data_IF_533229517148
#
_entry.id   IF_533229517148
#
_cell.length_a   1.000
_cell.length_b   1.000
_cell.length_c   1.000
_cell.angle_alpha   90.00
_cell.angle_beta   90.00
_cell.angle_gamma   90.00
#
_symmetry.space_group_name_H-M   'P 1'
#
loop_
_entity.id
_entity.type
_entity.pdbx_description
1 polymer ?
#
# COMPACT_ATOMS: atom_id res chain seq x y z
N UNK A 1 -18.37 -3.08 13.40
CA UNK A 1 -17.19 -3.13 12.77
C UNK A 1 -16.24 -3.93 13.66
N UNK A 2 -15.22 -4.81 12.89
CA UNK A 2 -14.35 -4.94 13.79
C UNK A 2 -13.15 -4.30 14.05
N UNK A 3 -13.12 -4.14 15.14
CA UNK A 3 -12.00 -2.83 15.21
C UNK A 3 -10.27 -3.11 14.80
N UNK A 4 -10.53 -2.14 13.97
CA UNK A 4 -8.91 -2.17 13.41
C UNK A 4 -7.96 -1.51 14.52
N UNK A 5 -6.92 -2.15 14.35
CA UNK A 5 -6.05 -1.59 15.47
C UNK A 5 -4.56 -2.20 14.43
N UNK A 6 -3.97 -2.52 13.73
CA UNK A 6 -2.85 -2.37 13.09
C UNK A 6 -2.85 -1.83 11.81
N UNK A 7 -2.23 -0.90 11.48
CA UNK A 7 -1.58 -0.02 10.52
C UNK A 7 -0.58 -0.75 9.47
N UNK A 8 -0.84 -0.86 8.30
CA UNK A 8 0.17 -1.27 6.81
C UNK A 8 0.55 0.00 6.36
N UNK A 9 1.80 0.19 6.45
CA UNK A 9 2.03 1.41 5.46
C UNK A 9 2.73 0.77 4.42
N UNK A 10 2.49 1.17 3.23
CA UNK A 10 3.10 0.62 1.80
C UNK A 10 3.80 2.37 1.02
N UNK A 11 4.79 2.66 1.55
CA UNK A 11 5.18 3.89 1.53
C UNK A 11 5.50 3.84 -0.62
N UNK A 12 5.29 4.75 -1.13
CA UNK A 12 5.05 4.84 -2.59
C UNK A 12 6.41 5.73 -2.80
N UNK A 13 6.37 4.94 -4.21
CA UNK A 13 7.79 5.53 -4.96
C UNK A 13 8.13 5.75 -6.36
N UNK A 14 6.74 5.80 -6.78
CA UNK A 14 6.29 5.98 -8.23
C UNK A 14 4.76 5.88 -8.91
N UNK A 15 4.60 6.33 -9.78
CA UNK A 15 3.10 6.53 -9.90
C UNK A 15 2.78 5.81 -10.70
N UNK A 16 1.57 4.66 -10.77
CA UNK A 16 1.05 4.02 -11.70
C UNK A 16 0.31 5.03 -13.06
N UNK A 17 0.15 4.46 -13.69
CA UNK A 17 -0.58 4.97 -14.81
C UNK A 17 -1.99 3.99 -15.75
N UNK A 18 -3.19 4.51 -14.67
CA UNK A 18 -3.93 3.43 -14.97
C UNK A 18 -4.59 3.60 -16.46
N UNK A 19 -4.09 4.36 -17.39
CA UNK A 19 -4.83 4.34 -18.50
C UNK A 19 -3.69 3.61 -19.59
N UNK A 20 -2.28 3.57 -19.11
CA UNK A 20 -1.26 3.48 -20.05
C UNK A 20 -1.84 1.98 -20.80
N UNK A 21 -2.69 1.69 -20.69
CA UNK A 21 -2.96 0.11 -21.88
C UNK A 21 -4.49 0.15 -22.11
N UNK A 22 -4.94 1.57 -22.43
CA UNK A 22 -6.00 2.14 -22.81
C UNK A 22 -5.70 2.15 -24.56
N UNK A 23 -4.74 2.45 -24.91
CA UNK A 23 -4.29 2.84 -26.05
C UNK A 23 -4.51 1.75 -27.16
N UNK A 24 -5.56 2.00 -28.00
CA UNK A 24 -6.40 1.36 -29.34
C UNK A 24 -5.35 0.37 -29.80
N UNK A 25 -3.79 1.18 -29.29
CA UNK A 25 -2.57 0.43 -30.78
C UNK A 25 -1.55 -0.61 -29.61
N UNK A 26 -1.76 -0.57 -28.14
CA UNK A 26 -1.15 -1.25 -27.48
C UNK A 26 -0.85 -2.66 -27.68
N UNK A 27 0.25 -3.36 -28.27
CA UNK A 27 0.96 -4.23 -28.13
C UNK A 27 1.25 -4.70 -27.58
N UNK A 28 1.61 -4.14 -26.29
CA UNK A 28 2.37 -4.83 -24.88
C UNK A 28 1.46 -6.07 -24.37
N UNK A 29 2.23 -7.17 -24.89
CA UNK A 29 1.67 -8.55 -25.03
C UNK A 29 0.66 -8.90 -23.81
N UNK A 30 -0.33 -9.23 -24.19
CA UNK A 30 -1.43 -9.82 -22.95
C UNK A 30 -1.27 -11.04 -22.50
N UNK A 31 0.30 -11.24 -21.97
CA UNK A 31 0.88 -11.89 -20.88
C UNK A 31 1.90 -11.05 -20.02
N UNK A 32 1.42 -9.93 -19.98
CA UNK A 32 2.05 -8.88 -19.02
C UNK A 32 1.18 -8.70 -17.81
N UNK A 33 1.45 -8.40 -16.68
CA UNK A 33 0.16 -7.95 -15.39
C UNK A 33 0.65 -6.70 -15.40
N UNK A 34 -0.40 -5.77 -14.83
CA UNK A 34 -0.57 -4.48 -14.97
C UNK A 34 0.70 -3.69 -13.94
N UNK A 35 1.25 -3.48 -14.33
CA UNK A 35 2.96 -2.72 -13.08
C UNK A 35 3.84 -3.35 -13.35
N UNK A 36 3.63 -4.21 -14.02
CA UNK A 36 5.27 -4.75 -14.04
C UNK A 36 6.04 -4.50 -15.24
N UNK A 37 5.71 -3.52 -15.88
CA UNK A 37 6.58 -2.86 -17.39
C UNK A 37 6.42 -1.35 -17.42
N UNK A 38 8.01 -0.53 -16.95
CA UNK A 38 8.08 0.11 -16.86
C UNK A 38 6.96 1.33 -17.79
N UNK A 39 6.47 1.31 -18.57
CA UNK A 39 5.63 1.56 -19.44
C UNK A 39 4.26 1.83 -18.88
N UNK A 40 3.53 0.85 -17.98
CA UNK A 40 2.67 1.43 -16.96
C UNK A 40 2.77 2.58 -15.89
N UNK A 41 3.97 2.73 -15.92
CA UNK A 41 4.44 4.01 -14.91
C UNK A 41 4.69 5.52 -15.24
N UNK A 42 4.20 6.56 -14.74
CA UNK A 42 4.27 8.22 -15.47
C UNK A 42 5.53 8.29 -14.88
N UNK A 43 7.05 8.61 -15.75
CA UNK A 43 7.85 9.80 -15.29
C UNK A 43 8.77 8.89 -14.36
N UNK A 44 8.98 7.64 -14.60
CA UNK A 44 9.94 6.84 -13.27
C UNK A 44 11.28 7.04 -13.47
N UNK A 45 11.63 7.93 -12.18
CA UNK A 45 12.94 8.07 -12.08
C UNK A 45 13.90 6.82 -12.65
N UNK A 46 15.18 7.70 -13.41
CA UNK A 46 16.04 6.33 -13.75
C UNK A 46 16.50 5.17 -13.10
N UNK A 47 16.65 5.23 -11.59
CA UNK A 47 17.21 4.28 -10.90
C UNK A 47 15.87 3.24 -10.55
N UNK A 48 14.82 4.00 -10.85
CA UNK A 48 13.42 2.91 -10.68
C UNK A 48 13.41 1.53 -12.40
N UNK A 49 13.85 2.52 -13.42
CA UNK A 49 13.64 1.36 -14.67
C UNK A 49 14.13 0.11 -14.61
N UNK A 50 13.43 -0.88 -15.33
CA UNK A 50 13.50 -2.33 -14.80
C UNK A 50 13.09 -2.51 -13.52
N UNK A 51 12.69 -1.81 -12.50
CA UNK A 51 12.71 -2.01 -11.22
C UNK A 51 10.98 -2.33 -10.79
N UNK A 52 10.50 -2.20 -11.72
CA UNK A 52 8.76 -1.84 -11.14
C UNK A 52 8.34 -3.37 -10.98
N UNK A 53 8.66 -4.32 -10.80
CA UNK A 53 8.37 -5.06 -10.41
C UNK A 53 8.61 -5.53 -8.47
N UNK A 54 9.13 -4.58 -8.28
CA UNK A 54 9.59 -4.49 -6.75
C UNK A 54 8.75 -3.15 -6.01
N UNK A 55 8.19 -2.34 -6.74
CA UNK A 55 6.53 -1.84 -6.64
C UNK A 55 5.35 -2.32 -6.42
N UNK A 56 5.52 -3.06 -7.28
CA UNK A 56 4.40 -4.66 -7.26
C UNK A 56 4.63 -4.83 -6.05
N UNK A 57 5.88 -5.63 -5.79
CA UNK A 57 5.85 -6.56 -4.48
C UNK A 57 5.59 -5.82 -2.98
N UNK A 58 5.70 -4.36 -2.98
CA UNK A 58 5.57 -3.75 -1.74
C UNK A 58 4.05 -3.57 -1.91
N UNK A 59 3.48 -3.58 -2.92
CA UNK A 59 1.75 -3.19 -2.84
C UNK A 59 1.30 -5.41 -2.71
N UNK A 60 1.59 -5.80 -2.86
CA UNK A 60 1.79 -7.28 -2.88
C UNK A 60 1.60 -7.88 -1.81
N UNK A 61 2.69 -7.17 -0.98
CA UNK A 61 2.92 -8.04 0.48
C UNK A 61 2.39 -7.15 1.43
N UNK A 62 2.01 -5.94 1.37
CA UNK A 62 1.23 -5.45 2.18
C UNK A 62 -0.46 -5.62 2.09
N UNK A 63 -0.62 -5.59 0.79
CA UNK A 63 -2.03 -6.32 0.86
C UNK A 63 -2.26 -7.80 1.50
N UNK A 64 -1.12 -8.50 1.27
CA UNK A 64 -1.00 -10.11 1.59
C UNK A 64 -1.23 -10.08 3.01
N UNK A 65 -0.68 -8.80 4.21
CA UNK A 65 -0.23 -9.14 5.28
C UNK A 65 -1.72 -8.86 6.17
N UNK A 66 -2.45 -7.88 5.61
CA UNK A 66 -3.98 -7.40 5.59
C UNK A 66 -5.06 -8.14 5.39
N UNK A 67 -4.53 -9.37 4.37
CA UNK A 67 -5.75 -10.49 3.87
C UNK A 67 -5.65 -11.69 5.19
N UNK A 68 -4.33 -11.85 5.21
CA UNK A 68 -3.96 -12.83 6.65
C UNK A 68 -4.42 -11.98 8.25
N UNK A 69 -4.48 -10.95 8.78
CA UNK A 69 -5.14 -10.22 9.01
C UNK A 69 -5.95 -9.02 9.11
N UNK A 70 -7.62 -9.16 9.43
CA UNK A 70 -8.72 -8.64 9.20
C UNK A 70 -8.66 -7.95 10.40
N UNK A 71 -7.48 -7.28 10.98
CA UNK A 71 -7.63 -5.79 11.94
C UNK A 71 -6.63 -4.70 11.14
N UNK A 72 -6.01 -5.42 10.59
CA UNK A 72 -5.21 -4.57 10.13
C UNK A 72 -6.05 -3.42 8.88
N UNK A 73 -5.25 -2.38 8.68
CA UNK A 73 -5.43 -1.20 7.63
C UNK A 73 -4.42 -1.17 6.30
N UNK A 74 -4.75 -1.13 5.47
CA UNK A 74 -3.66 -0.65 4.44
C UNK A 74 -3.35 0.92 3.75
N UNK A 75 -2.87 1.94 4.13
CA UNK A 75 -2.12 2.83 3.78
C UNK A 75 -1.41 2.91 2.68
N UNK A 76 -1.95 3.31 1.68
CA UNK A 76 -0.99 3.47 -0.09
C UNK A 76 -0.41 4.68 0.68
N UNK A 77 0.94 5.12 0.77
CA UNK A 77 1.16 6.57 1.16
C UNK A 77 1.99 7.55 0.05
N UNK A 78 1.76 8.24 -0.12
CA UNK A 78 2.44 9.23 -1.32
C UNK A 78 1.73 10.07 -2.01
N UNK A 79 2.61 11.39 -1.94
CA UNK A 79 2.07 12.69 -3.09
C UNK A 79 1.83 12.93 -4.39
N UNK A 80 1.42 13.30 -4.84
CA UNK A 80 1.26 14.42 -6.09
C UNK A 80 3.05 14.36 -6.44
N UNK A 81 3.73 13.90 -7.25
CA UNK A 81 5.22 14.28 -8.11
C UNK A 81 4.72 14.58 -9.47
N UNK A 82 3.67 14.32 -10.18
CA UNK A 82 3.81 13.73 -11.50
C UNK A 82 2.49 15.59 -11.71
N UNK A 83 3.30 16.34 -12.53
CA UNK A 83 2.68 18.00 -13.16
C UNK A 83 1.18 17.35 -13.75
N UNK A 84 1.33 16.60 -14.52
CA UNK A 84 0.86 16.29 -15.70
C UNK A 84 -0.56 15.16 -15.60
N UNK A 85 -0.94 15.43 -14.26
CA UNK A 85 -2.32 14.30 -13.34
C UNK A 85 -2.39 14.93 -12.35
N UNK A 86 -3.60 14.87 -11.53
CA UNK A 86 -4.31 14.95 -10.59
C UNK A 86 -4.22 14.06 -9.68
N UNK A 87 -3.78 12.54 -10.53
CA UNK A 87 -3.42 11.06 -9.37
C UNK A 87 -2.37 11.68 -8.28
N UNK A 88 -2.19 11.16 -7.08
CA UNK A 88 -0.89 11.11 -6.02
C UNK A 88 -0.43 9.43 -6.43
N UNK A 89 0.37 9.32 -6.07
CA UNK A 89 1.29 7.94 -6.21
C UNK A 89 0.62 6.67 -4.75
N UNK A 90 -0.32 7.41 -4.00
CA UNK A 90 -1.16 6.64 -3.07
C UNK A 90 -1.86 6.43 -3.72
N UNK A 91 -2.75 7.23 -4.58
CA UNK A 91 -4.15 6.92 -5.54
C UNK A 91 -3.36 5.79 -6.34
N UNK A 92 -1.89 6.06 -7.40
CA UNK A 92 -1.49 4.79 -8.27
C UNK A 92 -1.33 3.63 -7.65
N UNK A 93 -0.92 3.53 -6.74
CA UNK A 93 -0.58 2.10 -5.78
C UNK A 93 -1.96 1.58 -5.53
N UNK A 94 -3.26 2.07 -5.29
CA UNK A 94 -4.58 1.79 -4.87
C UNK A 94 -5.14 1.77 -6.34
N UNK A 95 -4.98 2.24 -7.10
CA UNK A 95 -5.96 1.34 -8.51
C UNK A 95 -4.90 0.32 -9.39
N UNK A 96 -3.49 0.15 -8.92
CA UNK A 96 -2.78 -0.94 -9.00
C UNK A 96 -3.31 -2.17 -8.53
N UNK A 97 -3.79 -1.99 -7.48
CA UNK A 97 -3.72 -3.05 -6.31
C UNK A 97 -5.69 -3.80 -6.72
N UNK A 98 -6.21 -2.63 -7.12
CA UNK A 98 -7.47 -3.01 -7.07
C UNK A 98 -7.66 -3.07 -8.67
N UNK A 99 -6.79 -3.30 -9.83
CA UNK A 99 -6.41 -3.60 -11.27
C UNK A 99 -6.55 -4.94 -11.29
N UNK A 100 -5.43 -5.40 -9.96
CA UNK A 100 -4.85 -6.68 -9.89
C UNK A 100 -6.09 -7.42 -8.69
N UNK A 101 -6.72 -7.47 -8.16
CA UNK A 101 -7.75 -7.62 -7.46
C UNK A 101 -7.00 -8.12 -6.32
N UNK A 102 -6.14 -7.34 -5.32
CA UNK A 102 -5.52 -8.19 -4.11
C UNK A 102 -5.69 -7.35 -3.42
N UNK A 103 -6.79 -6.21 -3.23
CA UNK A 103 -7.28 -5.32 -2.49
C UNK A 103 -7.82 -6.23 -0.97
N UNK A 104 -7.60 -5.72 -0.16
CA UNK A 104 -8.03 -6.48 1.28
C UNK A 104 -9.79 -6.42 1.39
N UNK A 105 -10.65 -6.86 1.85
CA UNK A 105 -12.44 -6.41 1.78
C UNK A 105 -12.19 -6.78 3.46
N UNK A 106 -13.55 -6.16 3.97
CA UNK A 106 -14.13 -6.60 4.89
C UNK A 106 -14.63 -7.89 4.64
N UNK A 107 -14.95 -8.87 6.15
CA UNK A 107 -15.64 -10.24 5.97
C UNK A 107 -16.94 -9.60 5.77
N UNK A 108 -18.20 -10.49 5.34
CA UNK A 108 -19.30 -10.32 5.36
C UNK A 108 -20.12 -9.48 6.39
N UNK A 109 -19.21 -10.29 7.82
CA UNK A 109 -20.41 -10.09 9.18
C UNK A 109 -19.74 -8.84 9.52
N UNK A 110 -18.52 -8.19 9.07
CA UNK A 110 -17.41 -6.91 9.78
C UNK A 110 -18.15 -5.83 9.07
N UNK A 111 -19.01 -6.03 7.99
CA UNK A 111 -19.80 -5.01 6.94
C UNK A 111 -21.29 -4.09 7.88
N UNK A 112 -21.56 -2.98 8.30
CA UNK A 112 -22.44 -2.73 9.06
C UNK A 112 -24.03 -3.10 8.65
N UNK A 113 -24.86 -4.04 9.25
CA UNK A 113 -26.18 -4.67 8.40
C UNK A 113 -27.24 -2.79 8.41
N UNK A 114 -27.38 -3.21 6.86
CA UNK A 114 -28.04 -1.75 6.04
C UNK A 114 -27.27 -1.45 5.00
N UNK A 115 -25.64 -1.64 4.95
CA UNK A 115 -25.02 -1.63 3.41
C UNK A 115 -25.12 -2.33 2.19
N UNK A 116 -25.43 -3.44 3.07
CA UNK A 116 -25.39 -4.73 2.21
C UNK A 116 -26.40 -4.80 1.37
N UNK A 117 -28.09 -4.50 1.51
CA UNK A 117 -28.84 -4.47 1.08
C UNK A 117 -29.86 -3.68 0.42
N UNK A 118 -29.44 -2.46 -0.17
CA UNK A 118 -29.63 -1.61 -1.24
C UNK A 118 -29.40 -1.63 -2.77
N UNK A 119 -28.70 -2.65 -3.28
CA UNK A 119 -28.43 -3.07 -4.76
C UNK A 119 -28.23 -4.69 -4.86
N UNK A 120 -28.22 -5.55 -3.75
CA UNK A 120 -28.42 -7.19 -4.28
C UNK A 120 -30.19 -7.43 -4.95
N UNK A 121 -30.89 -6.46 -5.27
CA UNK A 121 -32.12 -7.15 -5.48
C UNK A 121 -32.15 -6.37 -7.02
N UNK A 122 -31.14 -5.59 -7.58
CA UNK A 122 -31.79 -4.99 -9.21
C UNK A 122 -30.59 -5.94 -10.07
N UNK A 123 -31.38 -6.67 -10.77
CA UNK A 123 -30.74 -7.20 -12.33
C UNK A 123 -29.82 -8.55 -11.85
N UNK A 124 -30.37 -9.73 -12.08
CA UNK A 124 -29.70 -11.18 -12.26
C UNK A 124 -29.50 -11.53 -13.74
N UNK A 125 -29.08 -10.89 -14.95
CA UNK A 125 -29.06 -11.15 -15.91
C UNK A 125 -27.63 -11.42 -16.50
N UNK A 126 -27.04 -10.67 -16.45
CA UNK A 126 -25.84 -10.78 -17.63
C UNK A 126 -24.05 -9.31 -17.01
N UNK A 127 -24.00 -9.05 -15.64
CA UNK A 127 -23.00 -8.44 -15.35
C UNK A 127 -21.88 -8.81 -14.49
N UNK A 128 -20.97 -9.07 -14.78
CA UNK A 128 -19.51 -9.12 -14.05
C UNK A 128 -19.91 -9.12 -12.30
N UNK A 129 -19.76 -9.86 -11.34
CA UNK A 129 -19.92 -10.00 -10.69
C UNK A 129 -19.10 -8.99 -9.88
N UNK A 130 -19.53 -7.61 -9.77
CA UNK A 130 -18.44 -6.05 -8.84
C UNK A 130 -19.14 -5.84 -7.76
N UNK A 131 -19.18 -7.48 -6.93
CA UNK A 131 -18.91 -7.50 -5.62
C UNK A 131 -18.66 -5.86 -4.73
N UNK A 132 -19.69 -5.28 -4.09
CA UNK A 132 -19.22 -3.69 -3.99
C UNK A 132 -18.58 -3.84 -2.41
N UNK A 133 -17.08 -4.33 -2.72
CA UNK A 133 -16.43 -4.89 -1.86
C UNK A 133 -15.87 -3.56 -0.92
N UNK A 134 -16.04 -3.62 0.46
CA UNK A 134 -15.96 -2.91 1.50
C UNK A 134 -14.07 -3.21 2.05
N UNK A 135 -13.26 -2.39 1.03
CA UNK A 135 -11.79 -2.36 1.33
C UNK A 135 -11.23 -1.74 2.64
N UNK A 136 -10.00 -3.12 3.08
CA UNK A 136 -9.05 -2.15 4.43
C UNK A 136 -8.24 -1.97 3.82
N UNK A 137 -8.44 -0.64 2.71
CA UNK A 137 -6.88 -0.03 2.19
C UNK A 137 -7.68 1.39 1.88
N UNK A 138 -6.53 2.47 1.78
CA UNK A 138 -6.96 3.70 1.84
C UNK A 138 -5.77 4.29 0.92
N UNK A 139 -5.93 5.34 0.15
CA UNK A 139 -4.59 6.22 -0.26
C UNK A 139 -4.33 7.14 0.78
N UNK A 140 -3.21 7.89 1.42
CA UNK A 140 -2.42 9.22 1.72
C UNK A 140 -1.75 9.55 0.78
N UNK A 141 -2.23 11.17 0.38
CA UNK A 141 -2.07 11.71 -0.79
C UNK A 141 -1.25 12.67 -0.88
N UNK A 142 -0.30 12.89 0.06
CA UNK A 142 0.26 14.23 0.75
C UNK A 142 1.59 14.13 0.55
N UNK A 143 1.92 12.87 1.66
CA UNK A 143 3.65 12.71 1.67
C UNK A 143 4.71 12.45 0.26
N UNK A 144 5.67 13.96 1.18
CA UNK A 144 6.65 13.87 -0.18
C UNK A 144 7.90 13.01 -0.08
N UNK A 145 7.90 12.44 1.78
CA UNK A 145 8.80 11.95 1.95
C UNK A 145 9.14 10.76 3.06
N UNK A 146 9.72 9.75 3.22
CA UNK A 146 9.52 8.76 3.76
C UNK A 146 9.30 8.99 5.29
N UNK A 147 9.48 10.44 6.18
CA UNK A 147 8.93 10.92 7.33
C UNK A 147 7.70 11.02 7.30
N UNK A 148 7.28 12.28 6.28
CA UNK A 148 5.84 11.97 5.76
C UNK A 148 5.06 10.72 5.48
N UNK A 149 5.43 9.99 4.90
CA UNK A 149 4.83 8.44 4.98
C UNK A 149 4.44 8.11 5.96
N UNK A 150 5.25 8.16 7.27
CA UNK A 150 5.07 7.89 8.49
C UNK A 150 3.66 8.49 9.17
N UNK A 151 4.42 9.47 9.15
CA UNK A 151 3.44 10.41 10.16
C UNK A 151 1.89 10.47 9.35
N UNK A 152 1.79 10.85 8.18
CA UNK A 152 0.58 11.11 7.45
C UNK A 152 0.43 10.21 7.49
N UNK A 153 0.45 8.71 7.20
CA UNK A 153 -0.15 7.42 7.39
C UNK A 153 -0.82 7.37 8.83
N UNK A 154 0.03 7.84 9.93
CA UNK A 154 -0.60 7.54 11.41
C UNK A 154 -2.52 7.88 11.56
N UNK A 155 -1.65 9.48 10.97
CA UNK A 155 -3.16 10.83 11.00
C UNK A 155 -3.89 9.75 9.67
N UNK A 156 -3.68 9.19 8.88
CA UNK A 156 -4.48 8.73 8.02
C UNK A 156 -5.44 7.68 8.63
N UNK A 157 -5.12 6.65 9.08
CA UNK A 157 -5.45 5.48 10.35
C UNK A 157 -6.42 6.16 10.84
N UNK A 158 -5.93 7.42 11.69
CA UNK A 158 -6.53 7.76 12.86
C UNK A 158 -7.86 8.42 12.50
N UNK A 159 -8.01 8.97 11.30
CA UNK A 159 -9.32 9.30 10.24
C UNK A 159 -10.28 8.43 10.17
N UNK A 160 -9.41 7.36 9.70
CA UNK A 160 -10.13 5.98 8.91
C UNK A 160 -10.78 5.15 10.57
N UNK A 161 -10.05 5.18 11.31
CA UNK A 161 -10.60 4.76 12.55
C UNK A 161 -11.46 5.38 13.80
N UNK A 162 -10.70 6.39 13.62
CA UNK A 162 -11.35 7.35 15.13
C UNK A 162 -10.37 6.72 16.51
N UNK A 163 -9.32 6.11 16.00
CA UNK A 163 -8.34 5.31 17.20
C UNK A 163 -7.37 6.85 16.56
N UNK A 164 -6.54 6.86 18.22
CA UNK A 164 -5.50 7.71 18.23
C UNK A 164 -4.50 7.80 17.61
N UNK A 165 -3.79 6.22 18.00
CA UNK A 165 -3.12 5.70 17.28
C UNK A 165 -3.04 3.45 16.97
N UNK A 166 -2.39 2.68 15.95
CA UNK A 166 -2.41 1.70 16.26
C UNK A 166 -1.57 0.92 16.67
N UNK A 167 -2.31 -0.06 17.54
CA UNK A 167 -1.48 -1.14 18.49
C UNK A 167 -0.35 -1.75 17.42
N UNK A 168 -0.27 -1.60 16.42
CA UNK A 168 0.98 -2.41 15.57
C UNK A 168 1.15 -1.56 14.01
N UNK A 169 2.51 -0.77 13.62
CA UNK A 169 2.55 -0.28 12.39
C UNK A 169 3.49 -1.58 11.69
N UNK A 170 3.36 -1.82 11.06
CA UNK A 170 4.14 -2.67 10.13
C UNK A 170 4.39 -1.75 8.48
N UNK A 171 5.89 -1.72 8.16
CA UNK A 171 6.06 -0.48 7.14
C UNK A 171 6.73 -2.13 5.79
N UNK A 172 5.82 -1.41 4.74
CA UNK A 172 6.75 -2.87 3.57
C UNK A 172 6.94 -1.40 2.65
N UNK A 173 8.14 -1.82 2.63
CA UNK A 173 9.31 -0.64 1.09
C UNK A 173 10.33 -1.52 1.40
N UNK A 174 11.00 -0.44 0.32
CA UNK A 174 13.12 -1.14 0.05
C UNK A 174 13.55 -1.16 1.61
N UNK A 175 14.51 -2.95 1.31
CA UNK A 175 15.23 -2.84 2.56
C UNK A 175 16.21 -2.08 2.79
N UNK A 176 16.91 -1.08 2.09
CA UNK A 176 17.73 -0.49 2.40
C UNK A 176 17.45 1.12 2.53
N UNK A 177 15.91 1.46 3.10
CA UNK A 177 15.21 2.25 3.57
C UNK A 177 14.89 2.26 5.43
N UNK A 178 15.26 0.78 5.40
CA UNK A 178 14.80 0.40 6.95
C UNK A 178 15.33 1.03 7.93
N UNK A 179 16.75 1.48 7.62
CA UNK A 179 17.07 2.18 8.71
C UNK A 179 16.45 3.78 8.76
N UNK A 180 16.36 4.61 7.61
CA UNK A 180 15.56 5.87 7.77
C UNK A 180 14.18 5.69 8.41
N UNK A 181 13.34 4.51 8.20
CA UNK A 181 12.16 4.65 8.91
C UNK A 181 12.70 4.34 10.47
N UNK A 182 12.93 3.41 10.78
CA UNK A 182 13.05 2.88 12.03
C UNK A 182 13.81 3.43 13.30
N UNK A 183 15.05 4.13 12.32
CA UNK A 183 15.95 4.73 13.37
C UNK A 183 15.90 6.25 13.62
N UNK A 184 15.26 6.59 12.79
CA UNK A 184 15.39 8.08 12.47
C UNK A 184 14.07 8.49 12.34
N UNK A 185 12.90 7.93 11.47
CA UNK A 185 12.11 8.67 11.44
C UNK A 185 10.99 8.06 12.52
N UNK A 186 10.60 6.88 12.70
CA UNK A 186 9.89 6.63 13.93
C UNK A 186 9.79 6.74 14.97
N UNK A 187 11.72 7.15 15.57
CA UNK A 187 11.54 7.77 16.73
C UNK A 187 11.26 9.13 17.08
N UNK A 188 11.16 10.32 16.18
CA UNK A 188 10.54 11.62 16.20
C UNK A 188 8.86 11.52 15.87
N UNK A 189 8.42 10.65 14.71
CA UNK A 189 6.97 10.45 14.81
C UNK A 189 6.32 9.97 16.47
N UNK A 190 7.45 8.90 16.91
CA UNK A 190 6.18 8.65 17.99
C UNK A 190 6.56 9.59 19.18
N UNK A 191 7.84 10.08 19.49
CA UNK A 191 8.16 11.47 20.46
C UNK A 191 6.96 12.52 20.33
N UNK A 192 6.29 12.75 19.15
CA UNK A 192 5.60 13.94 18.50
C UNK A 192 4.25 13.42 18.95
N UNK A 193 4.18 11.55 19.46
CA UNK A 193 2.52 11.47 20.52
C UNK A 193 2.77 10.89 21.88
N UNK A 194 4.23 11.17 22.03
CA UNK A 194 4.59 10.99 23.55
C UNK A 194 4.62 9.02 23.61
N UNK A 195 5.04 8.57 22.48
CA UNK A 195 5.64 7.52 23.11
C UNK A 195 6.85 7.34 22.88
N UNK A 196 7.67 6.19 23.36
CA UNK A 196 9.08 5.68 23.69
C UNK A 196 9.19 4.17 22.88
N UNK A 197 10.04 4.40 21.80
CA UNK A 197 10.89 3.47 21.50
C UNK A 197 11.81 2.59 22.46
N UNK A 198 11.52 1.00 22.76
CA UNK A 198 12.51 0.76 23.54
C UNK A 198 13.83 0.40 22.45
N UNK A 199 14.71 1.09 23.06
CA UNK A 199 16.51 0.65 22.77
C UNK A 199 17.06 -0.58 22.78
N UNK A 200 15.92 -1.64 22.89
CA UNK A 200 16.10 -3.31 23.11
C UNK A 200 16.32 -3.78 21.49
N UNK A 201 16.16 -3.05 20.56
CA UNK A 201 15.98 -3.37 18.93
C UNK A 201 15.03 -4.05 19.06
N UNK A 202 13.65 -4.24 19.84
CA UNK A 202 12.58 -4.69 19.77
C UNK A 202 11.49 -3.97 18.79
N UNK A 203 11.49 -2.63 18.91
CA UNK A 203 11.22 -1.56 18.34
C UNK A 203 9.45 -1.52 18.80
N UNK A 204 9.58 -2.15 20.11
CA UNK A 204 8.41 -1.28 20.83
C UNK A 204 8.05 0.03 21.32
N UNK A 205 6.50 0.29 21.41
CA UNK A 205 6.28 1.70 21.52
C UNK A 205 5.09 1.28 22.52
N UNK A 206 5.57 2.05 23.60
CA UNK A 206 4.11 2.08 24.52
C UNK A 206 5.02 1.20 25.92
N UNK A 207 4.67 1.14 27.29
CA UNK A 207 4.44 0.18 28.28
C UNK A 207 3.24 -0.75 28.34
N UNK A 208 2.62 -1.19 26.67
CA UNK A 208 1.46 -1.91 26.94
C UNK A 208 1.64 -2.58 25.60
N UNK A 209 2.89 -3.35 25.06
CA UNK A 209 3.40 -3.92 23.80
C UNK A 209 2.59 -3.41 22.08
N UNK A 210 2.88 -2.08 22.29
CA UNK A 210 2.98 -2.05 21.09
C UNK A 210 4.34 -1.83 20.21
N UNK A 211 3.94 -2.01 18.67
CA UNK A 211 4.92 -3.01 17.91
C UNK A 211 5.33 -2.42 16.65
N UNK A 212 6.79 -1.90 16.13
CA UNK A 212 6.72 -1.71 14.74
C UNK A 212 7.48 -2.80 14.24
N UNK A 213 7.32 -2.83 13.45
CA UNK A 213 7.60 -3.82 12.19
C UNK A 213 8.44 -3.22 11.20
N UNK A 214 9.31 -3.56 10.56
CA UNK A 214 9.81 -3.30 8.87
C UNK A 214 9.94 -4.36 7.86
N UNK A 215 9.20 -4.49 6.97
CA UNK A 215 9.50 -5.71 5.52
C UNK A 215 9.51 -5.31 4.80
N UNK A 216 11.36 -5.27 4.72
CA UNK A 216 11.64 -4.70 3.80
C UNK A 216 11.87 -5.72 2.35
N UNK A 217 12.29 -5.26 1.25
CA UNK A 217 11.65 -5.63 -0.23
C UNK A 217 13.39 -5.51 -0.35
N UNK A 218 14.27 -6.92 -1.13
CA UNK A 218 15.10 -6.51 -2.13
C UNK A 218 14.96 -6.28 -3.36
N UNK A 219 15.40 -5.68 -4.52
CA UNK A 219 15.12 -5.11 -5.94
C UNK A 219 16.13 -6.55 -6.15
N UNK A 220 16.96 -6.48 -5.76
CA UNK A 220 17.73 -7.51 -6.85
C UNK A 220 17.43 -8.91 -6.81
N UNK A 221 17.15 -9.43 -5.07
CA UNK A 221 16.51 -10.94 -5.17
C UNK A 221 15.28 -11.12 -6.23
N UNK A 222 14.71 -10.08 -6.74
CA UNK A 222 13.80 -10.20 -7.66
C UNK A 222 13.69 -10.02 -8.98
N UNK A 223 14.98 -9.59 -9.10
CA UNK A 223 15.62 -9.73 -10.69
C UNK A 223 16.31 -11.07 -11.02
N UNK A 224 16.96 -11.73 -10.13
CA UNK A 224 17.21 -12.97 -10.65
C UNK A 224 15.95 -14.46 -10.75
N UNK A 225 14.83 -13.64 -10.17
CA UNK A 225 13.97 -14.50 -11.05
C UNK A 225 12.95 -14.21 -12.11
N UNK A 226 14.04 -13.68 -12.54
CA UNK A 226 13.21 -13.05 -14.34
C UNK A 226 14.23 -13.53 -15.16
N UNK A 227 13.78 -14.54 -15.74
CA UNK A 227 14.91 -15.49 -16.69
C UNK A 227 15.18 -14.35 -17.88
N UNK A 228 14.55 -13.22 -17.83
CA UNK A 228 14.80 -12.39 -19.18
C UNK A 228 16.27 -11.35 -18.51
N UNK A 229 16.45 -11.17 -17.40
CA UNK A 229 17.58 -10.20 -16.62
C UNK A 229 18.67 -11.12 -16.08
N UNK A 230 18.85 -12.26 -16.22
CA UNK A 230 19.83 -13.24 -16.19
C UNK A 230 21.42 -13.45 -16.88
N UNK A 231 20.73 -12.19 -17.76
CA UNK A 231 21.84 -12.81 -19.42
C UNK A 231 22.11 -10.82 -19.45
N UNK A 232 22.01 -10.27 -19.03
CA UNK A 232 22.74 -8.74 -18.90
C UNK A 232 23.83 -8.56 -18.16
#
# INVERSE_FOLDING_TARGET
MAALSELIIVPCHGLFNPIARLSINSTTAESTKYGDVDADWYNLPHFLKGHTKTLVKHIEAGCRIARENPQALVVFSGGSTNPNTVLSEGDGYWLLAQARDILPSFAKNQIPDGELTREAELDDSNHSNHNHAWYRAVSEVYALDSFQNLLFSVERYREVTGRQFPDKITIVGYEFKQHRFVNVHAPAVFDHYGLKIEDDGSYQFNAQDGKLVYQGIDPEAIASDDPMMANR
#
